data_IF_609145511749
#
_entry.id   IF_609145511749
#
_cell.length_a   1.000
_cell.length_b   1.000
_cell.length_c   1.000
_cell.angle_alpha   90.00
_cell.angle_beta   90.00
_cell.angle_gamma   90.00
#
_symmetry.space_group_name_H-M   'P 1'
#
loop_
_entity.id
_entity.type
_entity.pdbx_description
1 polymer ?
#
# COMPACT_ATOMS: atom_id res chain seq x y z
N UNK A 1 -24.28 -26.22 -8.39
CA UNK A 1 -23.19 -25.24 -7.68
C UNK A 1 -22.18 -26.37 -8.05
N UNK A 2 -21.11 -26.67 -8.51
CA UNK A 2 -19.86 -27.22 -8.47
C UNK A 2 -18.78 -25.86 -8.14
N UNK A 3 -18.63 -26.16 -6.40
CA UNK A 3 -17.55 -25.51 -6.29
C UNK A 3 -16.23 -25.84 -7.03
N UNK A 4 -15.82 -25.44 -7.95
CA UNK A 4 -14.57 -25.39 -8.67
C UNK A 4 -14.01 -24.49 -7.45
N UNK A 5 -13.61 -24.63 -6.39
CA UNK A 5 -12.24 -24.06 -5.70
C UNK A 5 -12.16 -25.25 -4.73
N UNK A 6 -10.61 -24.99 -5.36
CA UNK A 6 -9.92 -26.45 -4.05
C UNK A 6 -9.94 -25.90 -2.94
N UNK A 7 -10.98 -26.41 -2.07
CA UNK A 7 -10.57 -26.46 -0.19
C UNK A 7 -9.26 -26.80 -0.89
N UNK A 8 -8.13 -26.81 -0.51
CA UNK A 8 -6.59 -26.95 -0.25
C UNK A 8 -7.23 -27.27 1.42
N UNK A 9 -7.61 -28.56 1.47
CA UNK A 9 -7.68 -29.32 2.87
C UNK A 9 -6.84 -28.95 3.91
N UNK A 10 -7.44 -28.31 4.91
CA UNK A 10 -6.65 -27.63 6.25
C UNK A 10 -6.56 -28.89 6.88
N UNK A 11 -6.53 -30.05 6.66
CA UNK A 11 -6.18 -31.13 7.47
C UNK A 11 -4.46 -31.03 7.58
N UNK A 12 -3.95 -30.49 6.16
CA UNK A 12 -2.53 -30.08 6.09
C UNK A 12 -1.74 -29.42 7.50
N UNK A 13 -3.01 -29.26 8.19
CA UNK A 13 -2.07 -28.85 9.57
C UNK A 13 -2.05 -30.25 10.69
N UNK A 14 -2.04 -31.39 10.20
CA UNK A 14 -2.18 -32.07 10.57
C UNK A 14 -0.52 -32.52 10.27
N UNK A 15 0.05 -32.13 9.15
CA UNK A 15 1.96 -32.37 8.72
C UNK A 15 2.00 -31.34 9.84
N UNK A 16 2.58 -32.55 10.71
CA UNK A 16 3.66 -32.33 11.81
C UNK A 16 5.48 -31.83 10.89
N UNK A 17 5.19 -30.72 10.21
CA UNK A 17 6.49 -30.04 9.57
C UNK A 17 6.37 -28.58 9.91
N UNK A 18 7.76 -28.51 10.14
CA UNK A 18 8.39 -27.56 10.88
C UNK A 18 8.92 -26.46 9.72
N UNK A 19 7.61 -25.51 9.42
CA UNK A 19 7.98 -24.76 8.22
C UNK A 19 8.62 -23.41 8.16
N UNK A 20 9.00 -23.62 9.54
CA UNK A 20 10.63 -22.32 10.15
C UNK A 20 11.51 -23.06 9.41
N UNK A 21 11.78 -24.38 8.99
CA UNK A 21 13.36 -25.15 8.79
C UNK A 21 13.31 -24.87 6.93
N UNK A 22 14.45 -24.76 6.07
CA UNK A 22 14.38 -25.44 4.96
C UNK A 22 13.99 -26.98 4.94
N UNK A 23 14.35 -27.73 5.66
CA UNK A 23 13.72 -29.05 5.26
C UNK A 23 12.47 -28.90 5.34
N UNK A 24 11.71 -28.45 6.55
CA UNK A 24 10.09 -28.58 6.63
C UNK A 24 9.45 -27.68 5.33
N UNK A 25 10.20 -27.10 4.78
CA UNK A 25 9.69 -26.21 3.36
C UNK A 25 9.99 -27.46 2.32
N UNK A 26 11.02 -28.14 2.59
CA UNK A 26 10.91 -28.99 1.44
C UNK A 26 10.37 -30.30 1.40
N UNK A 27 10.15 -30.62 2.49
CA UNK A 27 9.19 -31.86 2.95
C UNK A 27 7.49 -31.67 2.05
N UNK A 28 7.07 -30.31 2.81
CA UNK A 28 6.04 -29.42 2.52
C UNK A 28 5.47 -29.66 1.13
N UNK A 29 6.74 -29.13 0.49
CA UNK A 29 6.68 -28.67 -1.09
C UNK A 29 6.50 -30.53 -1.77
N UNK A 30 7.24 -31.33 -1.49
CA UNK A 30 7.06 -32.76 -1.93
C UNK A 30 5.59 -33.39 -1.73
N UNK A 31 5.32 -33.06 -0.55
CA UNK A 31 3.90 -33.60 -0.22
C UNK A 31 3.06 -33.05 -0.96
N UNK A 32 2.44 -31.59 -0.98
CA UNK A 32 1.76 -30.89 -1.49
C UNK A 32 2.00 -30.57 -2.73
N UNK A 33 3.09 -30.30 -3.17
CA UNK A 33 2.97 -30.44 -4.84
C UNK A 33 2.34 -30.88 -6.30
N UNK A 34 1.55 -32.43 -5.84
CA UNK A 34 1.31 -33.03 -6.67
C UNK A 34 -0.21 -33.31 -6.17
N UNK A 35 -0.73 -32.78 -5.03
CA UNK A 35 -2.22 -31.72 -5.20
C UNK A 35 -2.12 -30.87 -5.23
N UNK A 36 -1.45 -29.64 -5.49
CA UNK A 36 -1.39 -28.45 -6.16
C UNK A 36 -1.43 -28.65 -7.58
N UNK A 37 -0.70 -29.49 -8.72
CA UNK A 37 -0.58 -29.66 -9.59
C UNK A 37 -1.57 -30.26 -10.11
N UNK A 38 -2.55 -31.40 -9.22
CA UNK A 38 -3.83 -31.61 -10.14
C UNK A 38 -4.39 -30.64 -9.96
N UNK A 39 -5.24 -30.31 -8.85
CA UNK A 39 -5.86 -29.25 -8.66
C UNK A 39 -5.79 -27.84 -9.60
N UNK A 40 -4.63 -27.62 -10.08
CA UNK A 40 -4.03 -25.69 -10.97
C UNK A 40 -4.66 -26.60 -12.55
N UNK A 41 -4.30 -27.75 -12.45
CA UNK A 41 -4.71 -28.65 -14.28
C UNK A 41 -6.41 -28.85 -13.99
N UNK A 42 -6.90 -28.78 -12.54
CA UNK A 42 -8.79 -28.80 -12.93
C UNK A 42 -8.99 -27.97 -12.80
N UNK A 43 -8.22 -27.07 -12.71
CA UNK A 43 -8.59 -24.97 -12.78
C UNK A 43 -8.11 -24.62 -14.21
N UNK A 44 -7.56 -24.72 -14.64
CA UNK A 44 -7.05 -24.48 -15.78
C UNK A 44 -7.70 -25.23 -17.08
N UNK A 45 -8.30 -25.92 -16.87
CA UNK A 45 -9.32 -27.26 -17.70
C UNK A 45 -10.50 -26.47 -17.61
N UNK A 46 -11.02 -25.75 -16.66
CA UNK A 46 -12.56 -25.38 -16.39
C UNK A 46 -12.09 -24.05 -16.85
N UNK A 47 -11.46 -23.34 -16.74
CA UNK A 47 -11.35 -21.69 -17.12
C UNK A 47 -11.80 -21.59 -18.27
N UNK A 48 -11.32 -22.08 -19.61
CA UNK A 48 -12.21 -21.64 -20.94
C UNK A 48 -13.88 -21.54 -20.94
N UNK A 49 -14.53 -22.07 -19.86
CA UNK A 49 -15.75 -22.37 -19.52
C UNK A 49 -16.50 -21.14 -19.17
N UNK A 50 -15.66 -20.34 -18.18
CA UNK A 50 -16.32 -19.35 -17.69
C UNK A 50 -15.42 -17.74 -18.29
N UNK A 51 -16.88 -17.21 -18.18
CA UNK A 51 -16.51 -15.45 -18.41
C UNK A 51 -15.26 -14.61 -17.59
N UNK A 52 -15.52 -14.51 -16.54
CA UNK A 52 -15.01 -14.37 -15.32
C UNK A 52 -14.09 -15.44 -14.36
N UNK A 53 -13.06 -15.36 -14.07
CA UNK A 53 -12.70 -16.10 -13.21
C UNK A 53 -11.86 -15.27 -11.69
N UNK A 54 -12.10 -15.77 -10.63
CA UNK A 54 -11.70 -14.80 -9.48
C UNK A 54 -10.80 -15.85 -8.88
N UNK A 55 -9.46 -15.57 -8.50
CA UNK A 55 -8.39 -15.59 -7.68
C UNK A 55 -8.49 -15.33 -6.63
N UNK A 56 -8.92 -16.21 -5.60
CA UNK A 56 -8.13 -15.52 -3.83
C UNK A 56 -6.85 -16.14 -3.13
N UNK A 57 -6.23 -15.21 -3.10
CA UNK A 57 -4.59 -15.83 -2.20
C UNK A 57 -4.68 -14.76 -1.02
N UNK A 58 -3.26 -14.87 -0.93
CA UNK A 58 -2.24 -13.96 -0.09
C UNK A 58 -1.31 -14.69 0.85
N UNK A 59 -1.35 -14.19 2.14
CA UNK A 59 -1.14 -14.86 3.15
C UNK A 59 -1.82 -15.07 4.56
N UNK A 60 -1.15 -16.72 5.00
CA UNK A 60 -1.76 -16.74 6.12
C UNK A 60 -0.85 -16.83 7.35
N UNK A 61 -1.39 -17.50 8.59
CA UNK A 61 -0.72 -17.54 9.74
C UNK A 61 0.35 -18.16 9.82
N UNK A 62 0.90 -18.73 9.08
CA UNK A 62 2.21 -19.38 8.93
C UNK A 62 3.56 -18.15 8.18
N UNK A 63 2.63 -17.41 7.79
CA UNK A 63 3.82 -16.64 6.68
C UNK A 63 3.83 -15.00 7.46
N UNK A 64 2.53 -14.82 8.24
CA UNK A 64 2.66 -13.67 8.48
C UNK A 64 1.66 -14.07 10.21
N UNK A 65 3.12 -13.72 11.22
CA UNK A 65 2.91 -14.15 12.05
C UNK A 65 3.33 -13.17 13.18
N UNK A 66 3.31 -13.11 14.50
CA UNK A 66 3.79 -12.27 14.98
C UNK A 66 5.60 -13.16 15.41
N UNK A 67 6.30 -12.12 15.64
CA UNK A 67 7.93 -12.45 16.39
C UNK A 67 8.59 -13.63 14.58
N UNK A 68 7.92 -13.64 13.62
CA UNK A 68 8.75 -14.38 12.58
C UNK A 68 8.89 -13.49 11.38
N UNK A 69 9.82 -13.01 11.01
CA UNK A 69 9.68 -11.96 9.82
C UNK A 69 9.26 -13.22 8.72
N UNK A 70 8.70 -12.83 7.60
CA UNK A 70 9.07 -12.91 6.39
C UNK A 70 10.33 -13.06 5.54
N UNK A 71 11.04 -14.26 5.31
CA UNK A 71 12.63 -14.19 4.60
C UNK A 71 12.20 -13.19 3.13
N UNK A 72 11.53 -13.22 2.31
CA UNK A 72 10.70 -12.71 1.22
C UNK A 72 9.57 -12.16 1.07
N UNK A 73 9.03 -11.54 -0.09
CA UNK A 73 8.22 -10.87 -0.08
C UNK A 73 7.32 -12.10 -1.20
N UNK A 74 7.74 -13.03 -1.76
CA UNK A 74 6.99 -13.56 -2.51
C UNK A 74 5.37 -14.41 -2.04
N UNK A 75 4.24 -14.52 -2.23
CA UNK A 75 3.31 -15.40 -1.93
C UNK A 75 3.80 -16.48 -2.05
N UNK A 76 3.28 -17.05 -0.61
CA UNK A 76 3.45 -18.57 -0.44
C UNK A 76 2.45 -19.42 -1.46
N UNK A 77 3.05 -21.14 -1.08
CA UNK A 77 2.35 -22.04 -1.70
C UNK A 77 2.61 -22.24 -3.51
N UNK A 78 3.38 -21.05 -3.96
CA UNK A 78 3.26 -21.22 -5.54
C UNK A 78 1.94 -20.25 -5.95
N UNK A 79 1.75 -19.81 -5.35
CA UNK A 79 0.27 -18.73 -5.48
C UNK A 79 1.03 -17.82 -7.09
N UNK A 80 1.97 -17.54 -6.75
CA UNK A 80 2.59 -16.63 -8.13
C UNK A 80 2.38 -17.38 -9.14
N UNK A 81 2.73 -18.60 -9.30
CA UNK A 81 2.88 -19.58 -10.44
C UNK A 81 1.47 -19.92 -10.76
N UNK A 82 0.80 -20.37 -10.30
CA UNK A 82 -1.07 -20.51 -10.43
C UNK A 82 -1.41 -19.74 -11.25
N UNK A 83 -1.15 -18.36 -10.69
CA UNK A 83 -1.92 -16.76 -11.25
C UNK A 83 -1.30 -16.30 -12.71
N UNK A 84 -0.37 -16.86 -13.09
CA UNK A 84 0.42 -16.66 -13.96
C UNK A 84 0.37 -17.74 -14.96
N UNK A 85 -0.74 -18.85 -14.44
CA UNK A 85 -1.00 -19.81 -15.55
C UNK A 85 -2.37 -19.36 -15.64
N UNK A 86 -2.79 -19.03 -15.12
CA UNK A 86 -4.63 -18.32 -15.13
C UNK A 86 -4.51 -17.38 -16.03
N UNK A 87 -3.78 -16.31 -15.94
CA UNK A 87 -3.45 -15.47 -16.98
C UNK A 87 -3.38 -15.41 -18.11
N UNK A 88 -2.86 -16.85 -18.16
CA UNK A 88 -2.71 -17.48 -19.54
C UNK A 88 -3.80 -18.17 -20.13
N UNK A 89 -4.71 -18.56 -19.46
CA UNK A 89 -6.04 -19.49 -20.35
C UNK A 89 -7.28 -18.68 -19.70
N UNK A 90 -7.38 -17.60 -18.74
CA UNK A 90 -8.64 -17.14 -18.55
C UNK A 90 -9.01 -15.64 -19.49
N UNK A 91 -10.22 -15.71 -19.75
CA UNK A 91 -10.54 -14.56 -20.76
C UNK A 91 -10.37 -13.32 -19.87
N UNK A 92 -10.98 -13.36 -18.44
CA UNK A 92 -10.79 -12.21 -17.71
C UNK A 92 -10.33 -12.78 -16.40
N UNK A 93 -9.65 -12.45 -15.69
CA UNK A 93 -8.74 -12.74 -14.12
C UNK A 93 -9.05 -11.67 -13.40
N UNK A 94 -9.88 -11.75 -12.39
CA UNK A 94 -9.12 -10.80 -10.89
C UNK A 94 -8.99 -11.58 -9.87
N UNK A 95 -7.63 -11.15 -9.54
CA UNK A 95 -7.03 -11.09 -8.32
C UNK A 95 -7.42 -10.74 -7.22
N UNK A 96 -7.24 -11.42 -5.82
CA UNK A 96 -7.78 -10.65 -4.85
C UNK A 96 -6.77 -11.01 -4.09
N UNK A 97 -6.45 -10.28 -3.26
CA UNK A 97 -5.08 -10.67 -1.96
C UNK A 97 -5.29 -10.20 -0.55
N UNK A 98 -5.46 -11.27 0.04
CA UNK A 98 -5.46 -10.69 1.11
C UNK A 98 -4.45 -11.24 2.01
N UNK A 99 -3.94 -9.78 2.55
CA UNK A 99 -2.24 -9.69 3.38
C UNK A 99 -2.27 -8.43 4.22
N UNK A 100 -0.76 -8.86 4.97
CA UNK A 100 -1.22 -7.18 6.16
C UNK A 100 -0.02 -6.80 5.57
N UNK A 101 0.71 -6.93 4.75
CA UNK A 101 2.26 -5.86 3.94
C UNK A 101 2.26 -6.26 3.04
N UNK A 102 3.65 -6.17 2.32
CA UNK A 102 3.39 -6.32 -0.07
C UNK A 102 3.87 -7.25 0.35
N UNK A 103 3.61 -7.52 -1.19
CA UNK A 103 3.88 -9.13 -1.92
C UNK A 103 4.55 -8.59 -3.21
N UNK A 104 5.42 -9.12 -3.81
CA UNK A 104 6.27 -9.37 -5.16
C UNK A 104 4.60 -9.67 -6.07
N UNK A 105 4.47 -9.33 -7.23
CA UNK A 105 3.66 -9.67 -8.07
C UNK A 105 4.00 -9.96 -9.30
N UNK A 106 4.61 -10.87 -10.15
CA UNK A 106 5.60 -11.05 -11.43
C UNK A 106 4.38 -10.79 -12.73
N UNK A 107 3.31 -11.09 -12.15
CA UNK A 107 1.98 -11.25 -12.81
C UNK A 107 0.98 -10.27 -13.10
N UNK A 108 1.39 -8.98 -12.35
CA UNK A 108 0.24 -7.85 -12.48
C UNK A 108 -0.08 -7.29 -13.72
N UNK A 109 1.27 -7.17 -14.61
CA UNK A 109 0.90 -6.75 -16.00
C UNK A 109 0.01 -7.67 -17.06
N UNK A 110 -0.11 -8.36 -16.44
CA UNK A 110 -1.02 -9.88 -17.18
C UNK A 110 -2.43 -10.04 -16.30
N UNK A 111 -2.94 -9.42 -15.12
CA UNK A 111 -4.14 -9.90 -14.66
C UNK A 111 -5.01 -8.72 -15.14
N UNK A 112 -6.27 -9.00 -15.51
CA UNK A 112 -7.35 -8.10 -15.64
C UNK A 112 -7.20 -7.02 -14.26
N UNK A 113 -7.63 -7.46 -12.81
CA UNK A 113 -7.96 -6.84 -12.09
C UNK A 113 -7.32 -6.99 -10.94
N UNK A 114 -6.71 -6.33 -9.94
CA UNK A 114 -6.44 -6.40 -8.75
C UNK A 114 -7.06 -5.96 -7.71
N UNK A 115 -8.21 -6.60 -6.58
CA UNK A 115 -8.40 -6.35 -5.44
C UNK A 115 -7.12 -6.29 -4.32
N UNK A 116 -6.59 -5.22 -4.15
CA UNK A 116 -5.52 -5.77 -2.56
C UNK A 116 -6.60 -5.11 -1.30
N UNK A 117 -6.61 -6.61 -0.42
CA UNK A 117 -7.32 -6.39 0.64
C UNK A 117 -6.32 -6.21 1.97
N UNK A 118 -6.57 -5.60 3.14
CA UNK A 118 -5.99 -6.58 4.38
C UNK A 118 -6.94 -7.30 5.09
N UNK A 119 -6.57 -7.61 6.28
CA UNK A 119 -7.46 -8.78 6.75
C UNK A 119 -8.03 -7.97 7.40
N UNK A 120 -9.40 -8.29 6.75
CA UNK A 120 -10.58 -7.78 6.88
C UNK A 120 -11.81 -7.64 8.18
N UNK A 121 -10.89 -9.06 9.02
CA UNK A 121 -11.81 -9.46 10.00
C UNK A 121 -13.45 -10.15 9.15
N UNK A 122 -14.07 -10.26 10.83
CA UNK A 122 -15.94 -11.54 10.30
C UNK A 122 -15.91 -11.35 9.35
N UNK A 123 -16.59 -9.72 8.79
CA UNK A 123 -17.73 -9.36 7.27
C UNK A 123 -16.65 -9.43 6.10
N UNK A 124 -15.51 -9.91 6.06
CA UNK A 124 -14.58 -9.30 5.38
C UNK A 124 -14.78 -9.83 4.14
N UNK A 125 -15.37 -11.33 4.00
CA UNK A 125 -16.19 -12.01 2.91
C UNK A 125 -17.63 -11.61 1.99
N UNK A 126 -18.03 -10.92 2.89
CA UNK A 126 -19.45 -9.91 2.61
C UNK A 126 -18.98 -8.39 1.67
N UNK A 127 -17.83 -7.60 2.50
CA UNK A 127 -17.59 -6.93 1.82
C UNK A 127 -16.76 -6.73 0.58
N UNK A 128 -16.12 -7.71 0.25
CA UNK A 128 -15.30 -8.07 -1.03
C UNK A 128 -16.44 -8.70 -1.42
N UNK A 129 -17.27 -9.58 -1.31
CA UNK A 129 -18.28 -10.01 -2.44
C UNK A 129 -19.14 -8.45 -3.18
N UNK A 130 -19.69 -7.66 -1.95
CA UNK A 130 -20.43 -6.15 -2.53
C UNK A 130 -19.46 -5.71 -3.49
N UNK A 131 -18.42 -5.60 -3.14
CA UNK A 131 -17.12 -4.70 -4.23
C UNK A 131 -17.05 -5.39 -5.68
N UNK A 132 -16.92 -6.89 -5.48
CA UNK A 132 -16.97 -7.93 -6.76
C UNK A 132 -18.57 -7.70 -7.89
N UNK A 133 -19.44 -7.75 -6.82
CA UNK A 133 -20.78 -7.51 -7.41
C UNK A 133 -21.15 -6.15 -7.77
N UNK A 134 -20.25 -5.36 -7.37
CA UNK A 134 -20.60 -3.57 -7.84
C UNK A 134 -21.89 -2.92 -6.98
N UNK A 135 -22.30 -3.88 -5.97
CA UNK A 135 -22.73 -3.15 -4.74
C UNK A 135 -22.46 -1.95 -4.13
N UNK A 136 -20.91 -2.02 -4.06
CA UNK A 136 -20.02 -1.07 -3.10
C UNK A 136 -18.81 -0.75 -4.04
N UNK A 137 -18.54 0.72 -3.93
CA UNK A 137 -18.17 1.34 -5.01
C UNK A 137 -16.42 1.28 -3.80
N UNK A 138 -15.44 0.54 -4.13
CA UNK A 138 -14.20 0.63 -3.45
C UNK A 138 -13.63 2.35 -3.41
N UNK A 139 -13.58 2.41 -2.05
CA UNK A 139 -12.70 4.22 -1.89
C UNK A 139 -11.53 3.87 -0.92
N UNK A 140 -10.97 2.51 -0.43
CA UNK A 140 -10.22 2.53 0.31
C UNK A 140 -8.43 2.69 -0.74
N UNK A 141 -7.30 3.42 0.21
CA UNK A 141 -6.10 3.92 -0.51
C UNK A 141 -4.81 3.07 0.29
N UNK A 142 -4.48 2.64 -0.50
CA UNK A 142 -2.51 2.17 0.45
C UNK A 142 -2.66 2.78 1.47
N UNK A 143 -2.43 2.71 2.47
CA UNK A 143 -1.37 3.12 3.98
C UNK A 143 -0.03 2.69 3.87
N UNK A 144 0.33 2.37 2.85
CA UNK A 144 1.82 1.60 2.69
C UNK A 144 2.12 1.46 0.97
N UNK A 145 3.41 1.87 0.94
CA UNK A 145 4.27 1.57 -0.61
C UNK A 145 4.80 0.44 -0.43
N UNK A 146 3.97 -0.44 -2.23
CA UNK A 146 4.38 -1.29 -2.69
C UNK A 146 5.74 -1.54 -3.53
N UNK A 147 7.08 -1.78 -3.21
CA UNK A 147 7.71 -1.85 -3.42
C UNK A 147 8.02 -2.91 -4.46
N UNK A 148 8.99 -3.14 -5.55
CA UNK A 148 8.95 -4.26 -6.68
C UNK A 148 9.40 -5.35 -6.08
N UNK A 149 10.80 -4.62 -5.68
CA UNK A 149 11.07 -6.20 -5.13
C UNK A 149 11.77 -6.09 -3.71
N UNK A 150 11.80 -7.03 -2.36
CA UNK A 150 12.32 -6.76 -1.00
C UNK A 150 13.68 -5.64 -1.20
N UNK A 151 14.63 -6.36 -1.69
CA UNK A 151 16.00 -5.59 -2.35
C UNK A 151 15.99 -3.77 -2.38
N UNK A 152 14.76 -3.67 -2.48
CA UNK A 152 14.36 -1.95 -3.07
C UNK A 152 13.81 -1.52 -1.85
N UNK A 153 13.81 -1.92 -0.58
CA UNK A 153 12.69 -1.74 0.72
C UNK A 153 14.55 -0.74 1.34
N UNK A 154 13.78 0.30 2.07
CA UNK A 154 15.33 1.06 3.07
C UNK A 154 15.69 0.17 3.92
N UNK A 155 15.35 -0.69 4.44
CA UNK A 155 16.06 -1.98 5.54
C UNK A 155 17.02 -2.54 4.64
N UNK A 156 16.59 -3.00 3.08
CA UNK A 156 17.92 -3.59 2.24
C UNK A 156 18.93 -2.80 2.51
N UNK A 157 18.23 -1.56 1.85
CA UNK A 157 19.14 -0.35 1.29
C UNK A 157 20.39 0.12 2.65
N UNK A 158 19.44 0.67 3.72
CA UNK A 158 20.75 0.95 4.97
C UNK A 158 21.11 -0.49 5.88
N UNK A 159 20.49 -1.89 5.91
CA UNK A 159 21.04 -3.00 6.74
C UNK A 159 20.68 -2.20 8.10
N UNK A 160 19.59 -2.07 8.17
CA UNK A 160 19.31 -1.63 9.46
C UNK A 160 18.46 -2.65 10.21
N UNK A 161 17.60 -3.96 9.39
CA UNK A 161 16.88 -4.79 10.00
C UNK A 161 17.57 -5.80 9.12
N UNK A 162 17.91 -6.79 9.79
CA UNK A 162 17.51 -7.75 11.13
C UNK A 162 18.91 -6.82 12.34
N UNK A 163 19.77 -6.22 11.49
CA UNK A 163 20.51 -5.94 12.60
C UNK A 163 21.89 -6.78 12.30
N UNK A 164 22.51 -6.38 13.26
CA UNK A 164 23.76 -7.34 13.31
C UNK A 164 23.75 -7.68 15.07
N UNK A 165 24.61 -9.30 15.12
CA UNK A 165 24.55 -10.17 16.36
C UNK A 165 25.78 -9.69 16.62
N UNK A 166 26.34 -9.32 18.21
CA UNK A 166 27.36 -9.51 18.88
C UNK A 166 28.31 -10.94 19.36
N UNK A 167 29.24 -10.64 19.61
CA UNK A 167 30.26 -12.15 20.06
C UNK A 167 29.06 -12.64 21.63
N UNK A 168 28.06 -12.18 22.02
CA UNK A 168 27.94 -12.38 23.00
C UNK A 168 26.28 -13.55 22.59
N UNK A 169 25.70 -13.07 21.39
CA UNK A 169 24.54 -13.13 20.89
C UNK A 169 23.66 -12.16 20.98
N UNK A 170 23.80 -11.19 21.63
CA UNK A 170 23.26 -9.86 21.35
C UNK A 170 22.88 -9.37 20.15
N UNK A 171 21.37 -9.16 19.93
CA UNK A 171 20.98 -8.59 18.37
C UNK A 171 21.28 -6.90 18.73
N UNK A 172 21.90 -6.03 17.72
CA UNK A 172 21.52 -4.80 17.84
C UNK A 172 20.95 -4.50 16.47
N UNK A 173 20.23 -3.41 16.94
CA UNK A 173 19.19 -2.29 15.51
C UNK A 173 19.75 -0.83 15.29
N UNK A 174 20.44 -0.54 14.32
CA UNK A 174 20.63 0.55 14.06
C UNK A 174 19.41 1.08 13.36
N UNK A 175 18.34 2.37 13.70
CA UNK A 175 17.78 2.90 12.57
C UNK A 175 18.37 4.01 11.73
N UNK A 176 19.57 3.49 11.03
CA UNK A 176 20.60 4.17 10.36
C UNK A 176 19.80 5.23 8.93
N UNK A 177 18.64 4.49 9.10
CA UNK A 177 17.31 5.09 7.38
C UNK A 177 17.08 6.22 8.06
N UNK A 178 16.59 6.77 9.22
CA UNK A 178 16.44 7.77 10.15
C UNK A 178 14.75 7.84 9.68
N UNK A 179 14.52 9.13 9.00
CA UNK A 179 13.24 9.87 8.41
C UNK A 179 12.88 8.78 7.30
N UNK A 180 13.91 8.19 6.78
CA UNK A 180 13.58 7.36 5.03
C UNK A 180 12.67 6.18 5.57
N UNK A 181 11.67 6.45 5.67
CA UNK A 181 10.79 4.96 5.99
C UNK A 181 9.52 5.08 5.02
N UNK A 182 9.06 4.32 4.20
CA UNK A 182 8.13 4.07 3.60
C UNK A 182 8.15 4.74 2.16
N UNK A 183 7.18 5.47 1.89
CA UNK A 183 7.31 6.58 0.82
C UNK A 183 7.99 7.58 0.85
N UNK A 184 8.54 8.05 2.18
CA UNK A 184 9.09 8.99 2.52
C UNK A 184 10.84 8.90 1.01
N UNK A 185 10.93 7.49 1.98
CA UNK A 185 12.25 6.79 0.94
C UNK A 185 12.37 6.62 -0.45
N UNK A 186 11.02 6.38 -0.82
CA UNK A 186 10.55 5.64 -2.13
C UNK A 186 10.63 7.30 -3.05
N UNK A 187 9.99 8.19 -2.62
CA UNK A 187 10.47 9.55 -2.77
C UNK A 187 11.13 10.54 -2.87
N UNK A 188 11.62 10.24 -1.97
CA UNK A 188 13.40 11.22 -1.75
C UNK A 188 14.44 10.75 -2.68
N UNK A 189 14.40 9.26 -2.53
CA UNK A 189 15.18 8.43 -3.69
C UNK A 189 15.14 7.63 -5.14
N UNK A 190 13.94 8.43 -5.52
CA UNK A 190 12.86 8.15 -6.80
C UNK A 190 13.30 6.75 -6.82
N UNK A 191 13.28 6.28 -6.36
CA UNK A 191 12.70 4.44 -6.33
C UNK A 191 11.20 4.16 -7.19
N UNK A 192 11.57 3.06 -8.38
CA UNK A 192 10.38 2.59 -8.55
C UNK A 192 9.49 1.85 -7.65
N UNK A 193 8.41 2.32 -8.13
CA UNK A 193 7.62 1.06 -6.85
C UNK A 193 6.48 0.27 -8.06
N UNK A 194 5.99 -0.40 -7.24
CA UNK A 194 4.39 -1.41 -7.63
C UNK A 194 3.25 -0.28 -7.85
N UNK A 195 2.28 -0.13 -6.47
CA UNK A 195 2.44 1.04 -5.89
C UNK A 195 2.59 1.93 -4.98
N UNK A 196 2.50 3.12 -5.38
CA UNK A 196 2.98 3.75 -4.03
C UNK A 196 1.51 4.66 -3.02
N UNK A 197 2.28 5.01 -1.89
CA UNK A 197 1.69 5.24 -0.99
C UNK A 197 0.28 6.11 -1.19
N UNK A 198 -0.41 5.78 -0.82
CA UNK A 198 -2.00 6.63 -1.01
C UNK A 198 -3.01 6.17 -2.38
N UNK A 199 -1.90 5.15 -3.33
CA UNK A 199 -2.87 4.59 -4.08
C UNK A 199 -4.00 3.78 -4.24
N UNK A 200 -5.05 4.49 -5.09
CA UNK A 200 -6.59 3.31 -4.97
C UNK A 200 -7.45 3.96 -6.14
N UNK A 201 -7.89 2.44 -7.05
CA UNK A 201 -9.09 2.95 -7.66
C UNK A 201 -10.36 2.84 -7.11
N UNK A 202 -11.48 3.27 -8.29
CA UNK A 202 -12.63 3.76 -7.75
C UNK A 202 -13.54 2.85 -9.17
N UNK A 203 -14.64 2.63 -8.85
CA UNK A 203 -15.59 2.23 -10.53
C UNK A 203 -16.19 4.01 -10.96
N UNK A 204 -15.98 4.52 -10.28
CA UNK A 204 -15.94 5.49 -10.93
C UNK A 204 -14.88 6.85 -11.33
N UNK A 205 -14.34 8.16 -11.62
CA UNK A 205 -13.37 9.08 -11.76
C UNK A 205 -14.05 10.12 -11.01
N UNK A 206 -12.91 11.00 -10.63
CA UNK A 206 -12.72 12.37 -10.19
C UNK A 206 -11.39 13.31 -11.08
N UNK A 207 -11.84 14.35 -10.74
CA UNK A 207 -11.37 15.51 -11.71
C UNK A 207 -11.26 16.69 -10.25
N UNK A 208 -9.80 16.79 -9.81
CA UNK A 208 -9.24 17.85 -9.08
C UNK A 208 -9.31 18.77 -9.78
N UNK A 209 -9.75 19.80 -9.40
CA UNK A 209 -9.65 21.29 -10.27
C UNK A 209 -9.56 22.91 -9.04
N UNK A 210 -9.61 23.97 -9.49
CA UNK A 210 -9.33 25.24 -9.03
C UNK A 210 -8.83 25.40 -7.53
N UNK A 211 -7.31 25.24 -7.82
CA UNK A 211 -6.38 24.98 -6.76
C UNK A 211 -6.39 26.58 -6.18
N UNK A 212 -6.07 26.51 -4.84
CA UNK A 212 -5.58 27.55 -4.29
C UNK A 212 -4.77 27.74 -3.32
N UNK A 213 -4.32 28.08 -2.62
CA UNK A 213 -3.24 28.37 -1.17
C UNK A 213 -3.49 29.65 -0.72
N UNK A 214 -4.02 30.08 0.58
CA UNK A 214 -4.54 30.74 1.64
C UNK A 214 -3.56 30.57 2.44
N UNK A 215 -2.51 32.03 2.96
CA UNK A 215 -1.59 31.91 4.15
C UNK A 215 -2.50 33.20 5.10
N UNK A 216 -2.69 32.65 6.03
CA UNK A 216 -3.59 33.58 7.25
C UNK A 216 -2.29 34.63 8.04
N UNK A 217 -2.61 35.53 8.85
CA UNK A 217 -2.15 36.28 9.74
C UNK A 217 -1.93 34.93 10.72
N UNK A 218 -1.98 34.82 11.43
CA UNK A 218 -1.60 33.68 12.36
C UNK A 218 -1.04 32.07 11.91
N UNK A 219 -0.27 32.36 10.28
CA UNK A 219 0.32 31.25 9.97
C UNK A 219 0.26 30.23 9.24
N UNK A 220 -1.13 29.93 9.70
CA UNK A 220 -2.02 29.33 9.26
C UNK A 220 -2.36 28.91 7.30
N UNK A 221 -1.58 27.76 6.50
CA UNK A 221 -1.62 27.92 5.61
C UNK A 221 -2.92 26.91 5.15
N UNK A 222 -3.83 27.30 4.46
CA UNK A 222 -4.83 26.75 4.19
C UNK A 222 -4.81 26.53 1.99
N UNK A 223 -5.03 25.15 1.80
CA UNK A 223 -4.74 24.73 0.42
C UNK A 223 -6.22 24.39 -0.01
N UNK A 224 -7.08 24.86 -1.34
CA UNK A 224 -8.18 24.75 -1.36
C UNK A 224 -8.12 24.10 -2.78
N UNK A 225 -9.08 22.91 -3.05
CA UNK A 225 -9.81 22.82 -4.51
C UNK A 225 -10.97 22.40 -4.36
N UNK A 226 -11.46 21.65 -5.75
CA UNK A 226 -12.81 21.67 -5.48
C UNK A 226 -12.47 20.41 -6.52
N UNK A 227 -13.21 19.52 -5.78
CA UNK A 227 -13.56 17.73 -6.64
C UNK A 227 -14.78 17.67 -7.62
N UNK A 228 -14.61 17.04 -8.64
CA UNK A 228 -15.57 16.83 -9.05
C UNK A 228 -16.38 15.19 -9.34
N UNK A 229 -17.01 14.21 -8.99
CA UNK A 229 -17.27 12.76 -9.65
C UNK A 229 -18.10 13.05 -11.28
N UNK A 230 -16.91 12.57 -12.29
CA UNK A 230 -17.35 12.78 -13.72
C UNK A 230 -18.21 11.52 -14.28
N UNK A 231 -18.18 10.57 -13.12
CA UNK A 231 -19.04 8.95 -13.66
C UNK A 231 -20.79 9.62 -13.40
N UNK A 232 -21.56 8.69 -13.52
CA UNK A 232 -22.90 8.27 -13.10
C UNK A 232 -22.99 7.63 -11.80
N UNK A 233 -21.87 7.47 -11.13
CA UNK A 233 -21.83 6.55 -9.89
C UNK A 233 -21.58 6.64 -8.41
N UNK A 234 -22.09 7.06 -7.27
CA UNK A 234 -21.28 7.60 -6.63
C UNK A 234 -20.06 6.70 -5.61
N UNK A 235 -19.78 8.02 -5.37
CA UNK A 235 -17.83 7.39 -4.98
C UNK A 235 -17.37 8.21 -4.14
N UNK A 236 -16.17 8.05 -3.24
CA UNK A 236 -15.47 8.43 -2.51
C UNK A 236 -13.60 8.56 -2.65
N UNK A 237 -13.30 9.77 -2.64
CA UNK A 237 -12.18 9.81 -3.13
C UNK A 237 -11.53 10.59 -1.71
N UNK A 238 -10.08 10.45 -1.28
CA UNK A 238 -8.75 10.78 -0.38
C UNK A 238 -7.88 11.88 -1.06
N UNK A 239 -8.24 12.83 -0.51
CA UNK A 239 -7.92 14.30 -1.34
C UNK A 239 -6.09 14.42 -0.52
N UNK A 240 -4.94 14.17 -0.70
CA UNK A 240 -3.94 14.55 0.21
C UNK A 240 -2.77 15.16 0.21
N UNK A 241 -2.67 15.77 1.25
CA UNK A 241 -1.88 17.23 1.61
C UNK A 241 -0.26 17.12 2.01
N UNK A 242 0.60 17.13 0.90
CA UNK A 242 2.28 16.93 1.40
C UNK A 242 2.47 18.08 1.46
N UNK A 243 4.32 17.70 2.39
CA UNK A 243 4.39 19.31 2.53
C UNK A 243 6.11 18.80 2.30
N UNK A 244 6.86 19.46 1.71
CA UNK A 244 8.70 19.47 1.37
C UNK A 244 9.18 20.29 2.38
N UNK A 245 9.77 19.98 3.15
CA UNK A 245 10.32 20.96 4.66
C UNK A 245 11.74 21.22 3.87
N UNK A 246 12.15 22.64 3.80
CA UNK A 246 13.79 23.21 2.98
C UNK A 246 14.84 23.09 4.20
N UNK A 247 14.79 21.79 4.39
CA UNK A 247 16.00 21.34 5.58
C UNK A 247 16.80 19.95 5.07
N UNK A 248 18.40 20.02 5.06
CA UNK A 248 19.04 18.87 4.65
C UNK A 248 18.78 17.62 5.37
N UNK A 249 18.37 16.74 4.59
CA UNK A 249 18.01 15.13 5.52
C UNK A 249 16.27 14.78 5.54
N UNK A 250 15.86 15.96 5.00
CA UNK A 250 14.21 15.65 5.51
C UNK A 250 13.33 15.03 4.30
N UNK A 251 12.80 14.27 4.40
CA UNK A 251 12.18 13.72 3.02
C UNK A 251 11.61 14.48 2.24
N UNK A 252 11.62 14.56 0.88
CA UNK A 252 10.79 15.16 -0.44
C UNK A 252 9.34 15.23 -0.34
N UNK A 253 8.87 14.36 0.53
CA UNK A 253 7.47 14.93 0.86
C UNK A 253 6.67 14.23 2.18
N UNK A 254 6.36 14.81 2.95
CA UNK A 254 5.59 14.49 4.32
C UNK A 254 4.44 14.88 3.83
N UNK A 255 3.59 13.54 4.35
CA UNK A 255 1.72 13.93 4.29
C UNK A 255 1.30 14.50 5.69
N UNK A 256 0.77 15.94 5.38
CA UNK A 256 0.50 16.33 6.56
C UNK A 256 -1.40 16.65 6.93
N UNK A 257 -1.99 16.27 5.51
CA UNK A 257 -3.13 16.37 5.74
C UNK A 257 -4.18 15.61 4.87
N UNK A 258 -4.95 15.17 5.10
CA UNK A 258 -5.63 14.18 4.00
C UNK A 258 -7.28 14.38 4.18
N UNK A 259 -8.36 14.26 3.62
CA UNK A 259 -9.55 14.45 3.62
C UNK A 259 -10.45 13.17 2.67
N UNK A 260 -10.97 12.51 3.28
CA UNK A 260 -11.72 11.42 2.22
C UNK A 260 -13.16 12.42 1.98
N UNK A 261 -13.62 12.42 0.63
CA UNK A 261 -14.83 13.07 0.40
C UNK A 261 -15.76 12.62 -0.66
N UNK A 262 -16.95 11.83 0.33
CA UNK A 262 -17.68 11.17 -0.88
C UNK A 262 -19.16 12.52 -1.51
N UNK A 263 -18.76 12.05 -3.21
CA UNK A 263 -20.01 12.45 -4.16
C UNK A 263 -20.70 11.79 -4.65
N UNK A 264 -21.80 12.07 -4.67
CA UNK A 264 -22.89 11.59 -5.81
C UNK A 264 -22.17 11.88 -7.52
N UNK A 265 -23.35 11.27 -8.30
CA UNK A 265 -22.96 11.31 -9.45
C UNK A 265 -22.73 12.56 -10.15
N UNK A 266 -22.13 13.11 -11.02
CA UNK A 266 -21.57 14.63 -11.13
C UNK A 266 -21.77 15.78 -10.35
N UNK A 267 -21.63 14.99 -8.68
CA UNK A 267 -21.61 16.39 -7.42
C UNK A 267 -20.03 17.01 -7.53
N UNK A 268 -20.32 18.24 -7.76
CA UNK A 268 -18.74 19.12 -7.07
C UNK A 268 -19.04 19.61 -5.48
N UNK A 269 -17.71 18.87 -5.24
CA UNK A 269 -17.20 19.51 -3.63
C UNK A 269 -16.19 20.79 -3.38
N UNK A 270 -16.19 21.43 -2.34
CA UNK A 270 -15.57 22.36 -1.91
C UNK A 270 -14.57 21.55 -1.18
N UNK A 271 -13.10 21.43 -1.39
CA UNK A 271 -12.08 20.95 0.46
C UNK A 271 -11.47 21.90 0.11
N UNK A 272 -11.01 22.06 2.09
CA UNK A 272 -9.93 22.43 2.20
C UNK A 272 -9.37 22.11 3.09
N UNK A 273 -7.99 21.77 3.22
CA UNK A 273 -7.12 21.14 3.77
C UNK A 273 -6.01 22.73 4.87
N UNK A 274 -5.98 22.50 6.00
CA UNK A 274 -5.49 23.67 6.34
C UNK A 274 -4.41 22.96 7.16
N UNK A 275 -2.92 23.35 7.66
CA UNK A 275 -2.21 23.62 7.94
C UNK A 275 -1.49 24.34 9.02
N UNK A 276 -1.37 24.06 10.34
CA UNK A 276 -0.79 24.73 11.31
C UNK A 276 0.62 24.90 11.58
N UNK A 277 0.97 26.19 11.81
CA UNK A 277 3.06 25.86 12.54
C UNK A 277 3.60 24.72 12.40
N UNK A 278 2.79 23.24 13.41
CA UNK A 278 3.63 22.69 13.91
C UNK A 278 3.61 21.11 12.64
N UNK A 279 2.80 21.66 11.76
CA UNK A 279 2.73 21.22 10.52
C UNK A 279 4.27 20.90 9.70
N UNK A 280 4.83 22.44 9.95
CA UNK A 280 6.09 22.41 8.87
C UNK A 280 7.37 22.50 9.94
N UNK A 281 7.07 22.40 11.40
CA UNK A 281 8.19 22.01 11.97
C UNK A 281 9.01 20.24 12.20
N UNK A 282 10.41 20.66 12.30
CA UNK A 282 10.95 19.17 12.67
C UNK A 282 11.72 19.59 13.93
N UNK A 283 11.98 18.13 14.08
CA UNK A 283 12.47 17.99 15.78
C UNK A 283 13.60 18.07 15.45
N UNK A 284 14.36 19.63 16.69
CA UNK A 284 15.86 19.49 16.40
C UNK A 284 16.44 18.95 18.16
N UNK A 285 17.26 17.90 17.64
CA UNK A 285 17.70 16.93 18.59
C UNK A 285 18.92 18.18 19.56
N UNK A 286 19.49 18.80 19.29
CA UNK A 286 20.27 19.38 20.30
C UNK A 286 19.13 20.29 21.13
N UNK A 287 18.41 21.06 21.21
CA UNK A 287 17.98 21.86 22.03
C UNK A 287 16.44 21.06 21.70
N UNK A 288 16.13 19.41 22.17
CA UNK A 288 15.25 19.00 22.48
C UNK A 288 13.64 19.37 22.67
N UNK A 289 13.81 19.78 20.66
CA UNK A 289 11.94 20.64 20.48
C UNK A 289 11.72 20.99 19.08
N UNK A 290 10.97 20.78 19.03
CA UNK A 290 10.48 21.24 17.30
C UNK A 290 10.58 22.59 17.10
N UNK A 291 11.27 23.13 16.10
CA UNK A 291 11.32 24.18 15.60
C UNK A 291 10.96 24.38 13.82
N UNK A 292 10.03 25.51 13.55
CA UNK A 292 10.51 26.10 12.42
C UNK A 292 11.34 26.91 11.55
N UNK A 293 11.49 26.51 10.18
CA UNK A 293 12.87 26.91 9.94
C UNK A 293 12.60 28.04 9.21
N UNK A 294 13.20 29.17 8.98
CA UNK A 294 12.88 30.09 7.73
C UNK A 294 12.60 29.41 6.64
N UNK A 295 12.23 29.78 5.39
CA UNK A 295 12.45 29.03 3.99
C UNK A 295 11.39 29.06 3.07
N UNK A 296 11.76 28.23 2.10
CA UNK A 296 10.12 28.06 0.95
C UNK A 296 9.65 26.89 1.33
N UNK A 297 8.56 26.37 1.79
CA UNK A 297 8.26 24.92 1.63
C UNK A 297 7.69 24.52 0.79
N UNK A 298 7.85 23.54 0.04
CA UNK A 298 6.54 23.21 -1.21
C UNK A 298 5.65 22.62 -0.79
N UNK A 299 4.39 22.36 -1.25
CA UNK A 299 2.90 22.00 -1.35
C UNK A 299 2.74 21.30 -1.90
N UNK A 300 1.79 20.23 -2.31
CA UNK A 300 1.76 19.27 -3.14
C UNK A 300 0.08 18.59 -2.66
N UNK A 301 -1.01 19.05 -3.71
CA UNK A 301 -2.69 18.06 -3.57
C UNK A 301 -2.68 17.01 -4.49
N UNK A 302 -2.92 15.95 -4.09
CA UNK A 302 -2.82 14.78 -5.17
C UNK A 302 -3.47 13.80 -4.38
N UNK A 303 -3.83 12.58 -4.82
CA UNK A 303 -4.94 11.64 -4.06
C UNK A 303 -3.99 10.08 -3.87
N UNK A 304 -2.42 10.07 -4.64
CA UNK A 304 -1.70 9.58 -3.75
C UNK A 304 -0.40 10.47 -3.50
N UNK A 305 1.20 10.01 -2.97
CA UNK A 305 2.34 10.27 -3.24
C UNK A 305 3.09 10.46 -4.42
N UNK A 306 2.33 9.83 -5.58
CA UNK A 306 2.43 9.72 -7.15
C UNK A 306 1.60 10.79 -7.90
N UNK A 307 0.39 10.77 -7.47
CA UNK A 307 -1.14 11.29 -8.28
C UNK A 307 -0.84 12.51 -7.78
N UNK A 308 -0.10 13.35 -8.43
CA UNK A 308 -0.28 15.07 -8.10
C UNK A 308 -0.74 15.58 -8.96
N UNK A 309 -1.83 16.80 -8.49
CA UNK A 309 -2.70 17.29 -9.53
C UNK A 309 -2.33 19.13 -9.22
N UNK A 310 -1.75 19.63 -8.25
CA UNK A 310 -1.30 20.66 -8.26
C UNK A 310 0.37 20.80 -6.89
N UNK A 311 1.05 21.90 -7.29
CA UNK A 311 2.22 22.05 -6.47
C UNK A 311 2.11 23.59 -6.84
N UNK A 312 2.63 24.33 -5.50
CA UNK A 312 2.86 25.51 -5.27
C UNK A 312 3.79 25.43 -3.81
N UNK A 313 4.32 26.70 -3.58
CA UNK A 313 5.10 27.15 -2.23
C UNK A 313 4.53 27.99 -1.74
N UNK A 314 4.90 28.38 -0.58
CA UNK A 314 4.94 29.04 1.10
C UNK A 314 6.29 29.35 1.74
N UNK A 315 6.27 30.54 1.63
CA UNK A 315 7.51 31.28 2.48
C UNK A 315 7.29 31.48 3.89
N UNK A 316 7.85 30.85 4.91
CA UNK A 316 7.96 31.08 6.33
C UNK A 316 8.91 32.28 6.77
N UNK A 317 8.80 33.49 6.97
CA UNK A 317 9.42 34.47 7.08
C UNK A 317 10.38 34.41 8.79
N UNK A 318 9.72 33.72 9.93
CA UNK A 318 10.40 33.36 10.82
C UNK A 318 10.31 31.89 11.29
N UNK A 319 11.42 32.02 12.54
CA UNK A 319 12.17 30.88 12.29
C UNK A 319 11.40 30.49 13.90
N UNK A 320 10.56 29.90 14.73
CA UNK A 320 10.20 29.98 16.23
C UNK A 320 10.10 28.08 16.55
N UNK A 321 9.99 27.97 17.98
CA UNK A 321 9.96 27.14 18.40
C UNK A 321 8.16 26.85 18.83
N UNK A 322 7.65 25.75 18.37
CA UNK A 322 6.64 25.26 18.33
C UNK A 322 6.62 24.26 19.97
N UNK A 323 5.51 25.28 20.93
CA UNK A 323 5.04 24.60 21.94
C UNK A 323 4.15 23.57 21.99
#
# INVERSE_FOLDING_TARGET
EKHVAGEVDWQAESLDVDYTTDRGKEQFDKEIRPIREKYLKEALDACPSYDEVIFIGGLNHAYDVEGFDRPDMTLPYGQNEVIEALTEKCKNLTVVLINGGPVEMPWINKANSLIQTSYCGMHGGLALARILFGEVNPSGHLAETYPVHLCDTPTEKFKSYPGTVDNSGQRHVEYTEKLMVGYRYYETEEIPVLFPFGYGLSYTTFDLHDFSVEKNDDETVCCHCRITNTRNRAGSQTIQLYVGIPEEGQPKKQLKAFKKVALAPQETKHVSLCLEKKDFATYNCKNQTFVINEGTYSLWIGTSVKDIFFQSEVTLSQSGMVK
#
